data_IF_497084212333
#
_entry.id   IF_497084212333
#
_cell.length_a   1.000
_cell.length_b   1.000
_cell.length_c   1.000
_cell.angle_alpha   90.00
_cell.angle_beta   90.00
_cell.angle_gamma   90.00
#
_symmetry.space_group_name_H-M   'P 1'
#
loop_
_entity.id
_entity.type
_entity.pdbx_description
1 polymer ?
#
# COMPACT_ATOMS: atom_id res chain seq x y z
N UNK A 1 -14.45 -10.14 7.43
CA UNK A 1 -13.37 -9.83 8.00
C UNK A 1 -12.13 -9.12 6.58
N UNK A 2 -11.79 -8.80 7.10
CA UNK A 2 -10.65 -7.78 6.29
C UNK A 2 -9.16 -7.70 7.01
N UNK A 3 -8.27 -8.48 5.88
CA UNK A 3 -7.19 -8.30 6.17
C UNK A 3 -5.89 -7.73 5.61
N UNK A 4 -4.99 -7.30 6.42
CA UNK A 4 -4.05 -6.28 6.29
C UNK A 4 -3.17 -6.30 4.79
N UNK A 5 -3.57 -5.28 4.01
CA UNK A 5 -2.86 -5.63 2.76
C UNK A 5 -1.41 -5.80 2.73
N UNK A 6 -0.37 -5.26 3.64
CA UNK A 6 0.65 -4.90 4.29
C UNK A 6 1.03 -6.74 4.33
N UNK A 7 0.29 -7.37 5.04
CA UNK A 7 1.09 -8.78 6.12
C UNK A 7 0.65 -9.79 4.27
N UNK A 8 -0.34 -9.37 3.57
CA UNK A 8 -0.52 -10.48 2.59
C UNK A 8 0.57 -10.27 1.25
N UNK A 9 1.09 -8.80 1.04
CA UNK A 9 2.08 -8.66 0.64
C UNK A 9 3.77 -9.14 1.42
N UNK A 10 3.60 -9.06 2.44
CA UNK A 10 4.77 -9.55 3.25
C UNK A 10 5.10 -11.29 3.07
N UNK A 11 3.78 -11.88 2.95
CA UNK A 11 4.00 -13.00 2.85
C UNK A 11 3.86 -13.50 1.17
N UNK A 12 3.21 -12.71 0.17
CA UNK A 12 3.84 -12.68 -1.01
C UNK A 12 4.98 -12.71 -1.21
N UNK A 13 5.93 -11.90 -0.67
CA UNK A 13 7.22 -11.51 -1.07
C UNK A 13 8.12 -12.98 -0.46
N UNK A 14 7.63 -13.19 0.80
CA UNK A 14 8.48 -14.96 1.42
C UNK A 14 8.11 -15.58 0.43
N UNK A 15 7.21 -16.12 0.36
CA UNK A 15 6.39 -16.96 -0.60
C UNK A 15 7.47 -16.96 -2.34
N UNK A 16 7.30 -15.73 -2.81
CA UNK A 16 8.04 -15.54 -3.99
C UNK A 16 9.62 -15.25 -4.22
N UNK A 17 10.19 -15.24 -2.49
CA UNK A 17 11.20 -15.17 -2.58
C UNK A 17 11.91 -13.69 -3.14
N UNK A 18 11.30 -13.05 -2.98
CA UNK A 18 11.18 -11.14 -3.64
C UNK A 18 11.37 -10.63 -2.50
N UNK A 19 12.00 -9.97 -2.10
CA UNK A 19 12.02 -9.03 -1.35
C UNK A 19 11.28 -7.45 -1.54
N UNK A 20 11.03 -6.86 -0.39
CA UNK A 20 9.97 -5.98 -0.75
C UNK A 20 11.17 -4.55 -0.77
N UNK A 21 11.04 -3.83 -1.55
CA UNK A 21 11.92 -2.60 -1.53
C UNK A 21 11.58 -1.82 -0.45
N UNK A 22 12.59 -1.22 0.66
CA UNK A 22 12.90 -0.79 1.99
C UNK A 22 12.28 0.46 1.85
N UNK A 23 12.14 0.99 0.58
CA UNK A 23 11.59 2.43 0.60
C UNK A 23 10.21 2.68 0.29
N UNK A 24 9.44 1.20 0.15
CA UNK A 24 7.87 1.42 -0.41
C UNK A 24 7.29 0.94 0.74
N UNK A 25 5.81 1.63 1.45
CA UNK A 25 5.25 1.68 2.56
C UNK A 25 4.01 1.27 1.76
N UNK A 26 3.20 0.06 2.50
CA UNK A 26 1.81 -0.58 1.69
C UNK A 26 0.90 -0.59 3.12
N UNK A 27 -0.17 -0.18 2.98
CA UNK A 27 -1.52 -0.15 3.87
C UNK A 27 -2.50 -0.12 2.77
N UNK A 28 -3.98 -1.41 3.48
CA UNK A 28 -4.93 -1.18 3.19
C UNK A 28 -5.64 -2.51 3.85
N UNK A 29 -6.93 -2.69 3.34
CA UNK A 29 -7.67 -3.82 4.01
C UNK A 29 -8.10 -4.45 3.14
N UNK A 30 -7.81 -5.75 3.12
CA UNK A 30 -8.10 -6.51 1.60
C UNK A 30 -9.71 -7.77 2.17
N UNK A 31 -10.60 -7.44 1.34
CA UNK A 31 -11.86 -7.99 1.25
C UNK A 31 -11.47 -10.26 0.62
N UNK A 32 -12.43 -10.06 1.44
CA UNK A 32 -12.86 -12.14 0.79
C UNK A 32 -12.82 -12.09 -0.24
N UNK A 33 -12.88 -11.63 -1.36
CA UNK A 33 -12.76 -11.78 -2.82
C UNK A 33 -11.19 -11.09 -3.45
N UNK A 34 -10.68 -10.75 -2.63
CA UNK A 34 -9.45 -9.93 -3.05
C UNK A 34 -9.21 -8.87 -2.99
N UNK A 35 -10.83 -7.66 -3.30
CA UNK A 35 -10.89 -6.51 -3.24
C UNK A 35 -9.83 -5.70 -1.97
N UNK A 36 -9.26 -4.22 -2.23
CA UNK A 36 -8.70 -3.63 -1.68
C UNK A 36 -9.41 -2.46 -1.45
N UNK A 37 -10.21 -2.16 0.23
CA UNK A 37 -11.00 -1.50 0.76
C UNK A 37 -10.21 -0.20 1.41
N UNK A 38 -10.61 0.74 1.34
CA UNK A 38 -10.19 2.06 2.14
C UNK A 38 -9.72 1.67 3.74
N UNK A 39 -8.88 2.30 4.23
CA UNK A 39 -8.60 2.37 5.66
C UNK A 39 -8.29 3.60 5.71
N UNK A 40 -9.08 3.39 7.71
CA UNK A 40 -9.20 5.02 8.09
C UNK A 40 -7.46 5.51 7.92
N UNK A 41 -7.53 7.24 8.07
CA UNK A 41 -6.82 7.89 8.52
C UNK A 41 -5.30 7.74 7.71
N UNK A 42 -5.45 7.43 6.21
CA UNK A 42 -4.89 7.23 5.04
C UNK A 42 -4.05 8.08 4.97
N UNK A 43 -4.59 9.83 5.73
CA UNK A 43 -4.13 10.70 4.80
C UNK A 43 -2.33 10.87 6.24
N UNK A 44 -2.65 10.63 7.19
CA UNK A 44 -1.67 10.14 8.31
C UNK A 44 -0.84 9.23 8.44
N UNK A 45 -1.18 8.05 7.65
CA UNK A 45 0.05 7.33 7.20
C UNK A 45 0.25 7.68 6.26
N UNK A 46 0.40 8.31 5.45
CA UNK A 46 1.14 8.79 3.96
C UNK A 46 1.93 10.27 4.26
N UNK A 47 1.38 11.26 5.47
CA UNK A 47 2.56 11.74 5.61
C UNK A 47 3.30 10.93 6.78
N UNK A 48 3.29 10.02 7.62
CA UNK A 48 4.38 9.68 8.18
C UNK A 48 5.55 8.54 7.74
N UNK A 49 4.82 8.25 6.35
CA UNK A 49 5.51 7.62 5.22
C UNK A 49 6.70 8.30 4.95
N UNK A 50 6.05 9.83 4.56
CA UNK A 50 6.78 10.50 4.08
C UNK A 50 7.87 11.22 4.69
N UNK A 51 7.62 11.29 6.36
CA UNK A 51 8.45 11.48 7.46
C UNK A 51 9.10 10.89 7.68
N UNK A 52 9.12 9.92 7.42
CA UNK A 52 10.47 8.53 7.41
C UNK A 52 11.18 7.92 6.62
N UNK A 53 10.81 8.97 5.07
CA UNK A 53 11.95 8.80 4.31
C UNK A 53 11.39 7.75 3.52
N UNK A 54 9.97 7.20 3.36
CA UNK A 54 9.97 6.34 1.94
C UNK A 54 9.41 6.80 0.97
N UNK A 55 9.69 6.45 -0.14
CA UNK A 55 9.64 7.26 -1.22
C UNK A 55 8.55 6.83 -2.43
N UNK A 56 8.04 5.51 -2.31
CA UNK A 56 6.68 5.21 -2.62
C UNK A 56 5.70 4.69 -1.62
N UNK A 57 3.99 5.05 -1.66
CA UNK A 57 3.37 4.07 -1.03
C UNK A 57 2.73 3.33 -1.47
N UNK A 58 1.94 2.55 -1.35
CA UNK A 58 0.75 1.56 -2.29
C UNK A 58 -0.41 1.44 -1.19
N UNK A 59 -1.95 1.95 -1.90
CA UNK A 59 -2.66 2.70 -0.72
C UNK A 59 -4.13 1.79 -1.40
N UNK A 60 -5.02 1.72 -0.87
CA UNK A 60 -6.11 1.59 -1.50
C UNK A 60 -6.49 3.03 -2.80
N UNK A 61 -7.05 2.78 -3.69
CA UNK A 61 -7.54 3.96 -4.63
C UNK A 61 -8.30 4.85 -3.82
N UNK A 62 -9.86 4.18 -3.13
CA UNK A 62 -10.41 5.39 -2.76
C UNK A 62 -9.66 6.24 -1.20
N UNK A 63 -8.90 5.94 -0.78
CA UNK A 63 -7.98 6.58 0.26
C UNK A 63 -7.11 7.65 -0.46
N UNK A 64 -6.80 7.54 -2.29
CA UNK A 64 -5.81 8.32 -2.39
C UNK A 64 -6.07 10.22 -2.82
N UNK A 65 -7.58 10.36 -2.94
CA UNK A 65 -7.91 11.76 -2.83
C UNK A 65 -7.32 12.68 -2.13
N UNK A 66 -6.44 13.73 -2.87
CA UNK A 66 -5.61 15.13 -2.10
C UNK A 66 -4.42 14.37 -1.66
N UNK A 67 -4.07 13.54 -1.93
CA UNK A 67 -2.45 12.61 -1.01
C UNK A 67 -1.66 12.85 -2.89
N UNK A 68 -1.92 12.75 -4.13
CA UNK A 68 -1.23 12.91 -4.67
C UNK A 68 -0.03 13.51 -4.98
N UNK A 69 0.03 14.57 -4.00
CA UNK A 69 0.67 15.87 -3.95
C UNK A 69 1.66 16.40 -3.07
N UNK A 70 1.75 15.18 -2.61
CA UNK A 70 2.91 14.90 -1.01
C UNK A 70 4.00 14.33 -1.75
N UNK A 71 4.88 15.65 -1.21
CA UNK A 71 6.71 15.93 -2.30
C UNK A 71 7.37 15.01 -1.75
N UNK A 72 7.77 14.25 -2.39
CA UNK A 72 8.70 13.07 -2.15
C UNK A 72 8.43 11.83 -2.06
N UNK A 73 6.81 11.65 -2.40
CA UNK A 73 6.30 10.49 -1.58
C UNK A 73 5.75 10.17 -3.18
N UNK A 74 5.79 8.90 -3.85
CA UNK A 74 4.98 9.01 -5.04
C UNK A 74 3.61 7.62 -4.51
N UNK A 75 2.17 8.46 -4.31
CA UNK A 75 1.16 7.65 -3.98
C UNK A 75 0.59 6.62 -5.39
N UNK A 76 0.40 5.04 -5.51
CA UNK A 76 0.25 4.26 -5.78
C UNK A 76 -1.31 3.68 -5.65
N UNK A 77 -2.56 4.21 -6.07
CA UNK A 77 -3.15 3.07 -5.21
C UNK A 77 -4.01 2.29 -6.58
N UNK A 78 -4.40 1.13 -5.44
CA UNK A 78 -4.89 -0.14 -6.17
C UNK A 78 -6.43 -0.31 -5.47
N UNK A 79 -6.98 -1.43 -6.53
CA UNK A 79 -8.09 -1.91 -6.12
C UNK A 79 -8.25 -3.18 -5.60
N UNK A 80 -6.53 -4.25 -5.73
CA UNK A 80 -7.06 -5.48 -5.66
C UNK A 80 -5.57 -5.78 -4.89
N UNK A 81 -5.74 -6.96 -4.61
CA UNK A 81 -4.45 -7.60 -4.57
C UNK A 81 -3.84 -7.80 -5.46
N UNK A 82 -3.90 -8.27 -7.02
CA UNK A 82 -3.33 -8.18 -8.18
C UNK A 82 -2.41 -6.98 -8.71
N UNK A 83 -3.33 -5.79 -8.36
CA UNK A 83 -2.94 -4.75 -8.67
C UNK A 83 -1.32 -4.58 -7.67
N UNK A 84 -2.03 -4.59 -6.38
CA UNK A 84 -0.80 -3.99 -5.63
C UNK A 84 0.40 -5.03 -5.56
N UNK A 85 0.34 -6.26 -6.38
CA UNK A 85 1.50 -7.19 -6.10
C UNK A 85 2.09 -6.59 -7.58
N UNK A 86 1.32 -6.28 -9.10
CA UNK A 86 2.22 -5.64 -9.98
C UNK A 86 2.58 -4.80 -9.79
N UNK A 87 2.33 -3.45 -8.37
CA UNK A 87 3.19 -2.83 -8.51
C UNK A 87 4.75 -2.93 -7.39
N UNK A 88 4.38 -3.92 -6.85
CA UNK A 88 5.42 -3.86 -5.68
C UNK A 88 6.49 -5.33 -6.18
N UNK A 89 6.26 -6.16 -7.40
CA UNK A 89 6.81 -7.32 -8.03
C UNK A 89 6.77 -6.82 -9.63
#
# INVERSE_FOLDING_TARGET
MAVDLGLVTAIASSFRNQPLDAHTAVFGEVGLTGEVRGAMQAAVRAREAQALGFKKIVMPLSNTAGLEKLLGLRVVGVRSVDEALSELF
#
